data_IF_864092428448
#
_entry.id   IF_864092428448
#
_cell.length_a   1.000
_cell.length_b   1.000
_cell.length_c   1.000
_cell.angle_alpha   90.00
_cell.angle_beta   90.00
_cell.angle_gamma   90.00
#
_symmetry.space_group_name_H-M   'P 1'
#
loop_
_entity.id
_entity.type
_entity.pdbx_description
1 polymer ?
#
# COMPACT_ATOMS: atom_id res chain seq x y z
N UNK A 1 -3.96 36.26 -13.13
CA UNK A 1 -2.84 35.55 -13.58
C UNK A 1 -2.97 34.38 -14.15
N UNK A 2 -3.36 33.86 -15.12
CA UNK A 2 -3.04 32.53 -15.80
C UNK A 2 -2.37 31.68 -15.13
N UNK A 3 -2.64 30.47 -14.35
CA UNK A 3 -1.56 29.33 -13.92
C UNK A 3 -1.41 29.00 -14.79
N UNK A 4 0.13 28.46 -15.03
CA UNK A 4 0.84 27.70 -16.38
C UNK A 4 0.11 26.38 -16.39
N UNK A 5 -0.13 25.78 -17.73
CA UNK A 5 -0.70 24.67 -17.65
C UNK A 5 0.05 23.54 -17.21
N UNK A 6 -0.65 22.26 -16.48
CA UNK A 6 0.18 21.79 -15.54
C UNK A 6 0.81 20.79 -16.48
N UNK A 7 2.04 20.76 -15.64
CA UNK A 7 3.03 19.37 -16.44
C UNK A 7 2.04 17.89 -16.61
N UNK A 8 2.73 17.21 -17.92
CA UNK A 8 2.83 15.85 -17.87
C UNK A 8 2.71 15.08 -16.79
N UNK A 9 3.99 15.29 -15.82
CA UNK A 9 4.23 14.82 -14.47
C UNK A 9 3.49 15.08 -13.72
N UNK A 10 2.63 16.04 -13.28
CA UNK A 10 1.64 16.22 -12.49
C UNK A 10 0.31 16.06 -12.94
N UNK A 11 0.11 15.58 -14.13
CA UNK A 11 -1.45 14.97 -14.32
C UNK A 11 -0.96 13.59 -14.40
N UNK A 12 0.38 13.31 -14.64
CA UNK A 12 0.46 11.35 -14.81
C UNK A 12 0.33 10.72 -13.17
N UNK A 13 0.93 11.85 -12.27
CA UNK A 13 0.91 11.53 -10.72
C UNK A 13 -0.51 11.55 -10.42
N UNK A 14 -1.24 12.67 -10.59
CA UNK A 14 -3.10 12.73 -10.30
C UNK A 14 -3.64 11.75 -11.44
N UNK A 15 -3.34 11.30 -12.21
CA UNK A 15 -4.37 10.45 -12.50
C UNK A 15 -3.55 8.82 -12.03
N UNK A 16 -2.45 8.66 -11.39
CA UNK A 16 -1.98 7.20 -10.75
C UNK A 16 -2.44 7.07 -9.51
N UNK A 17 -2.78 8.44 -8.38
CA UNK A 17 -3.73 8.63 -7.05
C UNK A 17 -5.09 7.94 -7.56
N UNK A 18 -5.31 8.46 -9.03
CA UNK A 18 -6.81 7.86 -9.08
C UNK A 18 -7.35 6.51 -9.39
N UNK A 19 -5.80 5.76 -9.71
CA UNK A 19 -5.54 4.34 -9.97
C UNK A 19 -4.67 3.97 -9.42
N UNK A 20 -4.86 3.97 -8.24
CA UNK A 20 -3.68 3.55 -7.05
C UNK A 20 -3.81 2.08 -7.21
N UNK A 21 -5.20 1.73 -6.76
CA UNK A 21 -5.89 0.57 -6.19
C UNK A 21 -5.57 -0.63 -7.69
N UNK A 22 -4.96 0.08 -8.84
CA UNK A 22 -5.29 -1.28 -9.89
C UNK A 22 -3.37 -0.96 -10.00
N UNK A 23 -3.05 -0.32 -9.89
CA UNK A 23 -1.35 -1.12 -9.65
C UNK A 23 -0.87 -1.87 -8.86
N UNK A 24 0.23 -2.68 -9.25
CA UNK A 24 -0.02 -3.89 -8.08
C UNK A 24 1.37 -3.74 -8.41
N UNK A 25 2.61 -2.93 -8.98
CA UNK A 25 3.99 -2.29 -8.55
C UNK A 25 4.66 -1.19 -8.75
N UNK A 26 5.27 -0.91 -8.06
CA UNK A 26 6.10 0.42 -7.94
C UNK A 26 8.00 0.62 -8.29
N UNK A 27 8.12 -0.95 -7.91
CA UNK A 27 9.55 -1.12 -7.86
C UNK A 27 10.57 -0.66 -9.18
N UNK A 28 9.70 -0.39 -10.26
CA UNK A 28 9.81 0.06 -11.61
C UNK A 28 10.28 1.92 -11.42
N UNK A 29 9.87 2.33 -10.61
CA UNK A 29 9.65 3.74 -11.08
C UNK A 29 11.16 4.66 -9.69
N UNK A 30 11.81 5.48 -10.55
CA UNK A 30 12.57 6.22 -9.62
C UNK A 30 12.18 7.09 -8.12
N UNK A 31 12.63 7.18 -7.18
CA UNK A 31 12.29 7.16 -6.06
C UNK A 31 11.53 8.47 -5.55
N UNK A 32 12.02 9.47 -6.31
CA UNK A 32 10.95 10.68 -6.30
C UNK A 32 9.84 10.71 -7.02
N UNK A 33 9.38 9.85 -7.49
CA UNK A 33 8.10 9.28 -8.53
C UNK A 33 7.24 9.01 -7.05
N UNK A 34 8.14 8.32 -6.18
CA UNK A 34 7.36 6.91 -5.57
C UNK A 34 6.64 8.30 -4.50
N UNK A 35 7.77 9.11 -3.77
CA UNK A 35 7.58 9.70 -3.00
C UNK A 35 6.38 10.56 -3.22
N UNK A 36 6.23 11.42 -4.42
CA UNK A 36 5.36 12.28 -5.01
C UNK A 36 4.24 11.90 -4.88
N UNK A 37 4.20 10.71 -5.69
CA UNK A 37 2.83 9.35 -5.45
C UNK A 37 2.26 9.54 -4.21
N UNK A 38 3.08 8.48 -3.20
CA UNK A 38 2.96 8.81 -1.49
C UNK A 38 2.35 9.81 -1.01
N UNK A 39 2.86 10.94 -1.16
CA UNK A 39 2.55 12.37 -1.17
C UNK A 39 0.98 12.45 -0.77
N UNK A 40 0.91 12.42 -2.26
CA UNK A 40 -0.73 12.60 -2.99
C UNK A 40 -1.10 11.94 -2.80
N UNK A 41 -0.82 10.27 -2.39
CA UNK A 41 -1.82 9.75 -1.68
C UNK A 41 -2.55 9.86 -0.56
N UNK A 42 -1.35 10.01 0.24
CA UNK A 42 -1.47 10.72 1.87
C UNK A 42 -2.53 11.81 1.32
N UNK A 43 -2.68 13.15 0.67
CA UNK A 43 -3.39 14.13 0.63
C UNK A 43 -4.68 13.44 0.62
N UNK A 44 -4.85 13.02 -0.96
CA UNK A 44 -6.06 12.06 -1.02
C UNK A 44 -6.92 11.32 -0.35
N UNK A 45 -6.28 10.73 1.30
CA UNK A 45 -7.03 10.12 1.85
C UNK A 45 -7.12 8.49 1.20
N UNK A 46 -6.29 8.13 0.42
CA UNK A 46 -6.39 6.69 -0.11
C UNK A 46 -5.41 5.79 0.27
N UNK A 47 -4.76 6.01 1.39
CA UNK A 47 -4.12 4.91 1.88
C UNK A 47 -5.02 3.96 2.86
N UNK A 48 -5.58 3.21 2.02
CA UNK A 48 -5.35 1.65 2.45
C UNK A 48 -4.51 0.46 2.70
N UNK A 49 -5.12 -0.81 3.23
CA UNK A 49 -4.14 -1.75 3.49
C UNK A 49 -3.06 -1.86 2.34
N UNK A 50 -3.80 -2.46 0.97
CA UNK A 50 -3.33 -2.49 -0.16
C UNK A 50 -2.53 -1.97 -0.70
N UNK A 51 -2.58 -0.33 -0.65
CA UNK A 51 -1.77 0.89 -1.11
C UNK A 51 -0.85 0.77 0.07
N UNK A 52 -1.13 0.63 0.69
CA UNK A 52 0.67 0.61 1.90
C UNK A 52 1.01 -0.91 1.59
N UNK A 53 0.70 -1.95 1.54
CA UNK A 53 1.56 -2.70 1.03
C UNK A 53 2.35 -2.57 -0.17
N UNK A 54 1.81 -2.03 -1.12
CA UNK A 54 2.29 -1.58 -2.52
C UNK A 54 3.34 -0.83 -2.38
N UNK A 55 3.39 0.37 -1.34
CA UNK A 55 4.20 1.54 -0.86
C UNK A 55 5.46 0.46 -0.42
N UNK A 56 5.36 -0.07 0.80
CA UNK A 56 6.15 -0.94 1.27
C UNK A 56 6.94 -1.95 0.44
N UNK A 57 5.95 -2.49 -0.60
CA UNK A 57 7.25 -3.26 -1.68
C UNK A 57 8.36 -2.69 -2.50
N UNK A 58 7.57 -1.22 -2.67
CA UNK A 58 8.79 -0.55 -3.14
C UNK A 58 10.11 -0.47 -2.55
N UNK A 59 10.16 -0.58 -1.58
CA UNK A 59 11.53 -1.01 -0.68
C UNK A 59 12.00 0.27 -0.64
N UNK A 60 11.24 1.83 -0.52
CA UNK A 60 11.56 2.69 -0.35
C UNK A 60 12.00 3.34 0.93
N UNK A 61 13.54 3.85 1.96
CA UNK A 61 13.82 3.83 2.96
C UNK A 61 13.10 5.57 3.51
N UNK A 62 12.30 6.46 2.82
CA UNK A 62 11.80 7.48 3.39
C UNK A 62 10.25 7.40 3.15
N UNK A 63 9.94 6.31 2.67
CA UNK A 63 8.30 5.97 2.38
C UNK A 63 8.11 5.16 3.65
N UNK A 64 9.41 3.92 3.73
CA UNK A 64 9.18 3.20 5.13
C UNK A 64 9.41 4.13 6.40
N UNK A 65 10.23 5.13 6.58
CA UNK A 65 10.38 6.11 7.53
C UNK A 65 8.60 6.83 7.68
N UNK A 66 8.12 7.40 6.99
CA UNK A 66 7.02 7.99 7.22
C UNK A 66 6.00 7.12 7.54
N UNK A 67 5.44 5.71 7.22
CA UNK A 67 5.17 4.34 7.71
C UNK A 67 5.28 3.95 8.82
N UNK A 68 6.31 4.24 9.56
CA UNK A 68 6.42 4.00 10.74
C UNK A 68 6.72 4.65 11.74
N UNK A 69 6.73 6.27 11.33
CA UNK A 69 6.36 7.21 11.86
C UNK A 69 4.93 8.01 12.42
N UNK A 70 3.96 7.29 11.57
CA UNK A 70 2.58 7.16 11.33
C UNK A 70 2.34 6.19 12.56
N UNK A 71 2.85 5.40 13.03
CA UNK A 71 2.73 4.40 14.01
C UNK A 71 1.62 3.12 13.44
N UNK A 72 1.50 2.79 11.74
CA UNK A 72 0.43 2.26 11.31
C UNK A 72 0.89 0.37 11.97
N UNK A 73 -0.45 0.37 12.55
CA UNK A 73 -0.27 -1.57 13.00
C UNK A 73 -0.82 -2.28 11.86
N UNK A 74 -0.34 -3.42 11.09
CA UNK A 74 -0.86 -3.33 9.70
C UNK A 74 -0.89 -4.66 10.92
N UNK A 75 -2.04 -4.99 11.11
CA UNK A 75 -2.71 -5.79 11.75
C UNK A 75 -2.98 -7.68 10.66
N UNK A 76 -2.00 -8.13 11.15
CA UNK A 76 -2.07 -9.47 10.37
C UNK A 76 -2.62 -10.33 11.00
N UNK A 77 -4.18 -10.20 11.21
CA UNK A 77 -4.54 -11.07 12.24
C UNK A 77 -4.96 -12.03 11.04
N UNK A 78 -4.19 -13.50 12.03
CA UNK A 78 -4.63 -15.05 10.74
C UNK A 78 -5.96 -14.98 10.81
N UNK A 79 -6.34 -15.36 9.45
CA UNK A 79 -7.92 -16.07 9.30
C UNK A 79 -8.15 -16.98 9.98
N UNK A 80 -8.61 -16.99 11.22
CA UNK A 80 -8.58 -18.62 11.96
C UNK A 80 -9.40 -19.06 11.46
N UNK A 81 -9.98 -20.71 10.81
CA UNK A 81 -11.22 -21.08 10.34
C UNK A 81 -12.12 -21.30 11.77
N UNK A 82 -13.13 -20.31 11.81
CA UNK A 82 -14.35 -20.09 12.65
C UNK A 82 -15.40 -21.61 12.28
N UNK A 83 -15.25 -22.21 13.12
CA UNK A 83 -16.12 -23.54 13.15
C UNK A 83 -15.85 -24.76 12.41
N UNK A 84 -15.32 -26.06 12.64
CA UNK A 84 -15.69 -27.50 12.72
C UNK A 84 -15.93 -27.43 11.08
N UNK A 85 -14.92 -28.14 10.01
CA UNK A 85 -15.11 -28.62 9.07
C UNK A 85 -14.40 -30.22 9.61
N UNK A 86 -14.95 -31.39 9.23
CA UNK A 86 -14.77 -32.78 9.99
C UNK A 86 -13.14 -33.19 9.30
N UNK A 87 -12.74 -32.52 8.21
CA UNK A 87 -11.77 -32.65 7.58
C UNK A 87 -10.18 -32.02 8.22
N UNK A 88 -10.48 -31.12 9.24
CA UNK A 88 -9.43 -30.39 9.72
C UNK A 88 -9.42 -30.75 11.54
N UNK A 89 -10.08 -32.35 11.53
CA UNK A 89 -9.53 -33.47 12.72
C UNK A 89 -7.81 -33.75 12.94
N UNK A 90 -6.79 -33.03 13.08
CA UNK A 90 -5.57 -33.25 13.21
C UNK A 90 -5.45 -34.35 14.27
N UNK A 91 -5.15 -35.88 13.61
CA UNK A 91 -4.69 -36.72 14.25
C UNK A 91 -3.46 -36.48 15.05
N UNK A 92 -3.89 -36.19 16.76
CA UNK A 92 -3.18 -35.69 17.53
C UNK A 92 -3.51 -36.99 18.49
N UNK A 93 -3.25 -37.99 18.46
CA UNK A 93 -3.42 -39.35 19.09
C UNK A 93 -2.42 -39.06 20.46
N UNK A 94 -2.98 -38.34 21.33
CA UNK A 94 -2.28 -38.62 22.77
C UNK A 94 -1.92 -39.94 23.03
N UNK A 95 -0.71 -40.34 23.25
CA UNK A 95 -0.15 -41.49 24.29
C UNK A 95 0.42 -40.99 25.33
#
# INVERSE_FOLDING_TARGET
MRSPPPSLLSLTVNAAVLNISRINDLSHLPDHIVLDLFARTLEAGKLNERVLRLFMASGNEEVLSVIDALKIKINVSPILPTRCDEKFRLHGTRR
#
